data_IF_653585816455
#
_entry.id   IF_653585816455
#
_cell.length_a   1.000
_cell.length_b   1.000
_cell.length_c   1.000
_cell.angle_alpha   90.00
_cell.angle_beta   90.00
_cell.angle_gamma   90.00
#
_symmetry.space_group_name_H-M   'P 1'
#
loop_
_entity.id
_entity.type
_entity.pdbx_description
1 polymer ?
#
# COMPACT_ATOMS: atom_id res chain seq x y z
N UNK A 1 61.22 -47.35 40.19
CA UNK A 1 60.10 -47.50 40.78
C UNK A 1 59.76 -46.66 40.73
N UNK A 2 58.26 -46.22 40.28
CA UNK A 2 57.29 -47.11 39.82
C UNK A 2 56.28 -46.25 39.21
N UNK A 3 55.94 -46.61 38.07
CA UNK A 3 53.94 -46.26 37.63
C UNK A 3 53.55 -44.98 37.54
N UNK A 4 52.58 -44.89 36.26
CA UNK A 4 51.56 -44.23 35.64
C UNK A 4 50.53 -44.78 36.49
N UNK A 5 49.36 -44.50 36.52
CA UNK A 5 48.29 -44.28 35.19
C UNK A 5 47.62 -42.82 35.52
N UNK A 6 47.12 -42.15 35.19
CA UNK A 6 46.00 -41.74 33.43
C UNK A 6 44.70 -41.12 33.86
N UNK A 7 44.03 -40.31 33.41
CA UNK A 7 42.38 -40.02 33.11
C UNK A 7 42.11 -38.98 33.87
N UNK A 8 41.89 -37.92 33.25
CA UNK A 8 40.41 -37.79 33.25
C UNK A 8 40.40 -36.49 31.78
N UNK A 9 39.93 -36.66 30.90
CA UNK A 9 39.40 -35.68 29.78
C UNK A 9 38.46 -34.86 30.45
N UNK A 10 38.60 -33.77 29.75
CA UNK A 10 37.55 -33.33 28.64
C UNK A 10 37.63 -32.35 28.09
N UNK A 11 37.81 -32.58 26.84
CA UNK A 11 37.77 -31.60 25.42
C UNK A 11 36.08 -30.70 25.47
N UNK A 12 36.78 -29.52 26.13
CA UNK A 12 34.98 -28.50 25.67
C UNK A 12 34.82 -28.58 24.71
N UNK A 13 34.73 -29.05 23.44
CA UNK A 13 33.95 -28.86 22.14
C UNK A 13 33.02 -28.38 22.82
N UNK A 14 32.31 -27.47 22.28
CA UNK A 14 30.92 -26.63 22.14
C UNK A 14 30.63 -25.59 20.76
N UNK A 15 31.16 -26.09 19.55
CA UNK A 15 29.68 -26.20 18.67
C UNK A 15 29.43 -24.60 18.79
N UNK A 16 29.46 -23.73 17.83
CA UNK A 16 28.39 -22.20 17.43
C UNK A 16 27.41 -23.42 16.57
N UNK A 17 26.31 -23.12 17.33
CA UNK A 17 24.96 -23.54 16.84
C UNK A 17 24.56 -21.89 15.80
N UNK A 18 25.32 -23.15 14.86
CA UNK A 18 24.53 -21.65 13.75
C UNK A 18 23.05 -22.04 13.50
N UNK A 19 22.16 -21.15 13.95
CA UNK A 19 20.62 -21.34 13.57
C UNK A 19 20.85 -21.24 12.00
N UNK A 20 21.13 -22.08 11.10
CA UNK A 20 21.06 -21.79 10.04
C UNK A 20 19.10 -21.79 9.61
N UNK A 21 18.55 -20.60 9.79
CA UNK A 21 17.09 -21.01 9.11
C UNK A 21 16.62 -21.46 7.72
N UNK A 22 16.65 -22.63 8.06
CA UNK A 22 16.54 -23.57 6.75
C UNK A 22 15.61 -22.98 6.08
N UNK A 23 15.33 -22.50 5.40
CA UNK A 23 14.03 -22.00 4.31
C UNK A 23 13.25 -22.94 3.94
N UNK A 24 12.57 -23.23 3.98
CA UNK A 24 11.75 -24.22 3.74
C UNK A 24 11.43 -24.08 2.30
N UNK A 25 11.96 -24.29 1.32
CA UNK A 25 11.44 -24.36 -0.35
C UNK A 25 10.24 -25.36 -0.48
N UNK A 26 9.22 -24.31 -0.51
CA UNK A 26 8.09 -25.10 -0.77
C UNK A 26 7.92 -25.88 -2.29
N UNK A 27 7.46 -27.04 -2.54
CA UNK A 27 7.27 -27.73 -3.71
C UNK A 27 6.97 -26.43 -4.55
N UNK A 28 7.36 -25.99 -6.12
CA UNK A 28 6.85 -24.88 -6.82
C UNK A 28 5.55 -26.33 -7.65
N UNK A 29 4.50 -25.54 -7.16
CA UNK A 29 3.33 -25.87 -7.53
C UNK A 29 3.31 -26.22 -9.38
N UNK A 30 2.81 -27.89 -9.48
CA UNK A 30 2.47 -27.62 -11.23
C UNK A 30 1.51 -26.89 -11.69
N UNK A 31 2.02 -26.08 -12.24
CA UNK A 31 1.21 -25.00 -13.33
C UNK A 31 2.11 -23.57 -12.84
N UNK A 32 3.37 -23.12 -11.95
CA UNK A 32 4.13 -22.04 -11.95
C UNK A 32 4.22 -21.04 -12.70
N UNK A 33 4.63 -22.04 -14.08
CA UNK A 33 5.49 -21.31 -15.63
C UNK A 33 4.75 -20.82 -16.39
N UNK A 34 3.27 -19.68 -15.78
CA UNK A 34 2.79 -19.09 -16.71
C UNK A 34 3.59 -17.55 -17.20
N UNK A 35 4.35 -18.34 -18.14
CA UNK A 35 5.01 -16.97 -19.23
C UNK A 35 5.31 -15.52 -18.61
N UNK A 36 5.31 -14.93 -17.12
CA UNK A 36 5.38 -13.86 -16.85
C UNK A 36 7.21 -13.08 -16.90
N UNK A 37 7.16 -12.06 -17.70
CA UNK A 37 8.57 -12.23 -16.94
C UNK A 37 9.14 -12.08 -15.95
N UNK A 38 10.36 -12.59 -15.76
CA UNK A 38 11.86 -12.93 -14.98
C UNK A 38 12.03 -11.92 -13.64
N UNK A 39 11.59 -10.23 -14.27
CA UNK A 39 11.79 -9.29 -13.52
C UNK A 39 10.38 -8.96 -12.48
N UNK A 40 9.74 -9.81 -12.70
CA UNK A 40 8.13 -9.82 -11.99
C UNK A 40 8.53 -10.48 -10.91
N UNK A 41 9.31 -11.59 -10.76
CA UNK A 41 9.21 -12.53 -9.44
C UNK A 41 10.13 -11.73 -8.43
N UNK A 42 10.56 -11.31 -8.36
CA UNK A 42 11.63 -10.73 -6.79
C UNK A 42 10.52 -10.03 -5.84
N UNK A 43 10.04 -11.15 -4.97
CA UNK A 43 9.45 -10.81 -3.73
C UNK A 43 10.02 -10.02 -2.54
N UNK A 44 11.13 -9.61 -3.08
CA UNK A 44 12.17 -8.76 -1.68
C UNK A 44 11.51 -7.00 -2.11
N UNK A 45 11.22 -6.36 -0.67
CA UNK A 45 10.88 -5.46 -0.56
C UNK A 45 12.59 -4.17 -1.24
N UNK A 46 12.01 -3.53 -2.50
CA UNK A 46 12.71 -2.77 -3.06
C UNK A 46 12.76 -1.49 -2.55
N UNK A 47 13.55 -0.81 -1.82
CA UNK A 47 13.88 0.18 -0.60
C UNK A 47 14.17 1.43 -1.43
N UNK A 48 13.98 1.76 -2.89
CA UNK A 48 14.12 2.84 -2.90
C UNK A 48 12.59 3.04 -4.37
N UNK A 49 11.89 1.91 -4.14
CA UNK A 49 10.40 2.20 -4.44
C UNK A 49 9.78 2.65 -2.95
N UNK A 50 9.89 2.55 -1.83
CA UNK A 50 9.66 2.94 -0.80
C UNK A 50 10.14 4.81 -0.48
N UNK A 51 11.31 4.68 -1.09
CA UNK A 51 11.89 5.85 -0.61
C UNK A 51 11.56 6.89 -1.75
N UNK A 52 10.87 6.59 -3.11
CA UNK A 52 10.34 7.51 -3.60
C UNK A 52 8.75 8.19 -3.40
N UNK A 53 8.38 6.76 -2.91
CA UNK A 53 7.05 6.95 -2.26
C UNK A 53 6.84 8.07 -0.91
N UNK A 54 7.68 7.61 -0.34
CA UNK A 54 7.97 9.17 1.03
C UNK A 54 8.12 10.17 0.66
N UNK A 55 9.12 10.42 -0.54
CA UNK A 55 9.39 11.78 -1.22
C UNK A 55 8.09 12.24 -1.61
N UNK A 56 7.61 11.34 -2.42
CA UNK A 56 6.16 11.96 -3.00
C UNK A 56 5.21 12.62 -1.71
N UNK A 57 5.43 11.26 -0.96
CA UNK A 57 4.22 11.98 0.02
C UNK A 57 4.91 13.73 1.24
N UNK A 58 5.97 13.42 1.08
CA UNK A 58 7.08 14.79 1.67
C UNK A 58 6.29 15.74 0.58
N UNK A 59 6.76 15.94 -0.65
CA UNK A 59 5.64 17.38 -1.60
C UNK A 59 4.84 17.15 -1.65
N UNK A 60 3.85 16.12 -1.31
CA UNK A 60 2.23 16.63 -0.78
C UNK A 60 2.19 16.99 0.51
N UNK A 61 2.87 17.14 1.21
CA UNK A 61 2.71 18.03 2.44
C UNK A 61 3.26 19.50 2.33
N UNK A 62 4.37 19.50 1.63
CA UNK A 62 5.15 20.85 1.07
C UNK A 62 4.18 21.47 0.47
N UNK A 63 3.55 21.03 -0.08
CA UNK A 63 2.17 21.44 -0.91
C UNK A 63 1.42 22.15 -0.64
N UNK A 64 0.76 21.63 0.26
CA UNK A 64 -0.37 21.73 1.60
C UNK A 64 -0.11 23.18 2.56
N UNK A 65 1.51 23.04 2.86
CA UNK A 65 2.14 24.06 3.76
C UNK A 65 2.05 25.28 2.68
N UNK A 66 2.27 25.40 1.53
CA UNK A 66 2.10 26.37 0.68
C UNK A 66 2.79 26.27 -0.77
N UNK A 67 1.38 26.33 -1.43
CA UNK A 67 1.65 26.14 -3.07
C UNK A 67 2.70 26.48 -3.96
N UNK A 68 3.28 27.72 -3.32
CA UNK A 68 4.30 28.63 -4.39
C UNK A 68 5.58 27.38 -4.41
N UNK A 69 5.60 26.77 -3.59
CA UNK A 69 7.27 26.21 -3.42
C UNK A 69 7.05 24.79 -4.10
N UNK A 70 5.71 24.11 -4.53
CA UNK A 70 6.01 23.31 -5.47
C UNK A 70 5.12 23.26 -6.35
N UNK A 71 5.01 24.26 -7.27
CA UNK A 71 3.94 24.19 -8.27
C UNK A 71 3.65 23.03 -8.83
N UNK A 72 1.78 22.76 -8.87
CA UNK A 72 1.98 21.27 -9.35
C UNK A 72 2.30 20.06 -8.67
N UNK A 73 2.28 20.80 -7.24
CA UNK A 73 2.77 19.25 -6.21
C UNK A 73 1.23 18.38 -6.21
N UNK A 74 0.21 18.40 -6.41
CA UNK A 74 -0.96 17.94 -6.77
C UNK A 74 -0.77 16.46 -7.61
N UNK A 75 -0.05 16.34 -8.70
CA UNK A 75 0.90 15.64 -9.43
C UNK A 75 1.59 14.53 -8.42
N UNK A 76 2.34 15.42 -7.21
CA UNK A 76 2.92 14.19 -6.36
C UNK A 76 1.74 12.93 -5.74
N UNK A 77 1.11 13.03 -5.42
CA UNK A 77 -0.04 12.26 -5.54
C UNK A 77 -0.48 11.13 -5.86
N UNK A 78 -0.38 11.60 -7.61
CA UNK A 78 -0.44 10.77 -8.88
C UNK A 78 0.23 9.54 -8.77
N UNK A 79 2.05 9.97 -8.58
CA UNK A 79 3.31 9.72 -8.41
C UNK A 79 2.94 8.88 -6.96
N UNK A 80 2.51 8.88 -5.87
CA UNK A 80 2.29 8.01 -4.55
C UNK A 80 1.36 6.71 -5.08
N UNK A 81 0.19 7.48 -5.74
CA UNK A 81 -0.87 6.06 -6.22
C UNK A 81 -0.37 5.14 -7.12
N UNK A 82 0.45 5.52 -8.16
CA UNK A 82 1.21 4.99 -9.35
C UNK A 82 2.08 3.47 -8.42
N UNK A 83 3.13 4.69 -7.80
CA UNK A 83 3.95 3.37 -6.71
C UNK A 83 3.16 2.40 -6.14
N UNK A 84 2.38 2.63 -5.51
CA UNK A 84 1.54 1.85 -4.76
C UNK A 84 0.59 0.73 -5.45
N UNK A 85 0.57 1.17 -6.37
CA UNK A 85 -0.14 -0.06 -7.43
C UNK A 85 0.61 -0.68 -7.64
N UNK A 86 1.96 -0.29 -8.53
CA UNK A 86 2.68 -1.14 -8.77
C UNK A 86 3.46 -1.95 -7.59
N UNK A 87 3.98 -1.40 -6.91
CA UNK A 87 4.39 -2.06 -5.30
C UNK A 87 3.47 -3.52 -5.14
N UNK A 88 2.40 -3.27 -5.02
CA UNK A 88 0.96 -4.51 -4.66
C UNK A 88 0.62 -5.01 -5.99
N UNK A 89 0.81 -4.86 -6.86
CA UNK A 89 0.63 -6.13 -7.91
C UNK A 89 2.18 -6.69 -8.28
N UNK A 90 3.09 -6.37 -7.90
CA UNK A 90 3.98 -7.01 -7.88
C UNK A 90 4.53 -8.06 -6.92
N UNK A 91 4.13 -7.40 -5.67
CA UNK A 91 3.88 -7.93 -4.44
C UNK A 91 2.82 -9.72 -4.64
N UNK A 92 1.62 -9.25 -5.31
CA UNK A 92 0.74 -10.12 -5.78
C UNK A 92 1.47 -11.25 -6.89
N UNK A 93 1.75 -10.47 -7.72
CA UNK A 93 2.45 -11.26 -9.02
C UNK A 93 3.69 -12.64 -8.42
N UNK A 94 4.60 -11.94 -7.59
CA UNK A 94 5.73 -12.77 -7.07
C UNK A 94 4.93 -13.97 -6.35
N UNK A 95 3.94 -13.32 -5.71
CA UNK A 95 3.19 -14.60 -4.66
C UNK A 95 2.47 -15.52 -5.57
N UNK A 96 1.68 -15.31 -6.49
CA UNK A 96 1.10 -15.55 -7.22
C UNK A 96 1.73 -17.26 -8.26
N UNK A 97 2.73 -16.57 -8.59
CA UNK A 97 3.92 -17.12 -9.46
C UNK A 97 4.34 -18.18 -8.23
N UNK A 98 4.64 -18.07 -7.23
CA UNK A 98 5.16 -19.04 -6.60
C UNK A 98 4.24 -19.99 -5.97
N UNK A 99 3.02 -19.84 -6.04
CA UNK A 99 2.00 -20.67 -4.86
C UNK A 99 0.83 -20.87 -5.82
N UNK A 100 0.65 -20.44 -6.96
CA UNK A 100 -0.44 -20.60 -7.80
C UNK A 100 -1.92 -19.94 -7.17
N UNK A 101 -1.75 -19.14 -6.20
CA UNK A 101 -2.92 -18.50 -5.06
C UNK A 101 -2.47 -17.07 -4.75
N UNK A 102 -3.72 -16.61 -4.43
CA UNK A 102 -2.87 -15.27 -3.17
C UNK A 102 -3.68 -15.36 -1.92
N UNK A 103 -2.71 -15.45 -0.41
CA UNK A 103 -3.28 -15.07 0.41
C UNK A 103 -3.88 -14.37 0.88
N UNK A 104 -4.92 -14.15 0.82
CA UNK A 104 -5.89 -12.69 0.86
C UNK A 104 -5.64 -12.26 2.40
N UNK A 105 -6.17 -13.32 2.89
CA UNK A 105 -6.66 -13.16 4.52
C UNK A 105 -5.15 -12.52 5.31
N UNK A 106 -4.12 -13.50 4.64
CA UNK A 106 -2.72 -12.81 5.81
C UNK A 106 -2.79 -11.33 5.25
N UNK A 107 -2.84 -11.01 3.76
CA UNK A 107 -2.58 -9.62 3.19
C UNK A 107 -3.34 -8.30 3.75
N UNK A 108 -5.00 -8.60 4.06
CA UNK A 108 -5.42 -7.78 4.33
C UNK A 108 -5.06 -7.20 6.32
N UNK A 109 -5.23 -8.34 6.68
CA UNK A 109 -4.14 -8.38 7.96
C UNK A 109 -3.27 -7.77 8.49
N UNK A 110 -2.80 -7.76 7.57
CA UNK A 110 -0.93 -6.92 7.96
C UNK A 110 -1.51 -5.55 6.90
N UNK A 111 -2.25 -5.06 6.49
CA UNK A 111 -3.02 -3.81 6.34
C UNK A 111 -3.47 -2.94 7.32
N UNK A 112 -4.56 -3.82 7.65
CA UNK A 112 -5.16 -3.42 8.67
C UNK A 112 -4.52 -3.01 10.01
N UNK A 113 -3.87 -4.18 10.46
CA UNK A 113 -2.79 -3.73 11.79
C UNK A 113 -1.87 -2.64 11.24
N UNK A 114 -1.40 -2.28 10.10
CA UNK A 114 -1.01 -0.62 9.58
C UNK A 114 -1.43 0.00 10.18
N UNK A 115 -2.12 0.07 9.17
CA UNK A 115 -2.83 1.76 8.92
C UNK A 115 -4.40 2.10 9.78
N UNK A 116 -4.77 0.89 10.45
CA UNK A 116 -5.83 1.63 11.34
C UNK A 116 -5.44 1.80 12.88
N UNK A 117 -4.77 1.78 13.76
CA UNK A 117 -4.05 1.77 14.67
C UNK A 117 -3.50 4.03 14.40
N UNK A 118 -2.90 3.68 13.35
CA UNK A 118 -2.87 5.25 13.26
C UNK A 118 -3.83 6.41 12.70
N UNK A 119 -5.21 5.73 11.83
CA UNK A 119 -5.83 6.39 11.39
C UNK A 119 -7.21 6.52 12.97
N UNK A 120 -7.40 5.82 13.54
CA UNK A 120 -7.66 5.62 14.93
C UNK A 120 -7.34 6.56 15.54
N UNK A 121 -5.51 6.82 16.44
CA UNK A 121 -5.34 8.02 16.74
C UNK A 121 -5.74 8.87 16.13
N UNK A 122 -5.39 9.19 15.08
CA UNK A 122 -5.86 10.29 14.37
C UNK A 122 -7.59 11.12 14.91
N UNK A 123 -8.30 10.32 14.02
CA UNK A 123 -9.30 10.27 14.68
C UNK A 123 -9.98 10.79 15.65
N UNK A 124 -8.81 9.95 16.88
CA UNK A 124 -9.45 10.83 18.30
C UNK A 124 -8.78 11.95 18.86
N UNK A 125 -7.62 11.86 18.43
CA UNK A 125 -7.47 13.19 18.07
C UNK A 125 -8.25 14.43 17.85
N UNK A 126 -8.60 14.13 16.74
CA UNK A 126 -9.48 15.01 15.89
C UNK A 126 -11.04 15.61 16.92
N UNK A 127 -11.57 14.33 17.38
CA UNK A 127 -12.51 14.25 18.63
C UNK A 127 -12.57 14.81 19.51
N UNK A 128 -11.28 15.11 20.00
CA UNK A 128 -10.60 15.56 21.36
C UNK A 128 -10.68 17.07 21.42
N UNK A 129 -9.99 17.48 19.94
CA UNK A 129 -9.63 19.14 19.84
C UNK A 129 -11.34 19.62 19.06
N UNK A 130 -12.44 18.81 18.57
CA UNK A 130 -13.22 19.18 18.19
C UNK A 130 -14.19 19.66 19.63
N UNK A 131 -14.05 18.59 20.32
CA UNK A 131 -15.19 18.88 21.44
C UNK A 131 -14.54 19.95 22.35
N UNK A 132 -13.39 20.33 22.40
CA UNK A 132 -12.79 20.63 23.52
C UNK A 132 -12.13 22.24 23.05
N UNK A 133 -12.16 22.33 21.66
CA UNK A 133 -12.15 23.69 21.04
C UNK A 133 -13.08 24.48 20.16
N UNK A 134 -12.89 25.16 20.29
CA UNK A 134 -14.15 26.05 19.04
C UNK A 134 -13.31 26.15 17.68
N UNK A 135 -12.16 25.68 17.53
CA UNK A 135 -11.58 25.90 15.92
C UNK A 135 -12.32 25.79 14.92
N UNK A 136 -12.52 26.93 14.16
CA UNK A 136 -13.29 26.61 12.99
C UNK A 136 -13.56 25.67 11.86
N UNK A 137 -12.20 24.79 11.87
CA UNK A 137 -12.21 23.60 11.25
C UNK A 137 -12.36 22.22 11.36
N UNK A 138 -13.55 22.23 12.63
CA UNK A 138 -13.82 21.34 13.62
C UNK A 138 -15.33 20.78 13.52
N UNK A 139 -16.39 22.16 13.28
CA UNK A 139 -17.52 21.77 13.32
C UNK A 139 -18.05 20.78 12.24
N UNK A 140 -18.96 20.10 12.81
CA UNK A 140 -19.25 18.37 11.82
C UNK A 140 -17.95 17.72 11.95
N UNK A 141 -17.28 17.14 13.02
CA UNK A 141 -16.30 15.98 12.99
C UNK A 141 -17.18 15.24 12.76
N UNK A 142 -18.03 14.89 13.54
CA UNK A 142 -18.35 13.25 13.92
C UNK A 142 -18.93 12.78 12.61
N UNK A 143 -19.38 13.27 11.61
CA UNK A 143 -19.38 12.56 10.14
C UNK A 143 -18.23 12.37 9.48
N UNK A 144 -17.30 13.61 9.57
CA UNK A 144 -15.75 12.97 9.29
C UNK A 144 -14.86 12.34 9.55
N UNK A 145 -15.23 11.99 10.95
CA UNK A 145 -14.73 10.70 11.70
C UNK A 145 -15.32 9.55 10.97
N UNK A 146 -16.76 9.63 11.08
CA UNK A 146 -17.36 8.46 10.54
C UNK A 146 -17.09 7.67 8.80
N UNK A 147 -16.63 9.03 8.39
CA UNK A 147 -16.36 8.75 6.90
C UNK A 147 -15.28 8.32 6.69
N UNK A 148 -14.14 9.20 7.51
CA UNK A 148 -12.31 8.16 7.81
C UNK A 148 -12.22 7.21 8.23
N UNK A 149 -13.16 6.91 9.24
CA UNK A 149 -13.11 5.58 9.45
C UNK A 149 -13.69 4.30 8.80
N UNK A 150 -14.57 4.80 7.89
CA UNK A 150 -15.16 3.77 7.00
C UNK A 150 -14.05 4.09 5.63
N UNK A 151 -12.95 5.13 5.48
CA UNK A 151 -12.66 4.85 4.19
C UNK A 151 -13.42 5.40 2.92
N UNK A 152 -14.55 6.22 3.16
CA UNK A 152 -15.57 6.76 2.41
C UNK A 152 -15.81 8.02 2.30
N UNK A 153 -14.41 9.04 2.91
CA UNK A 153 -14.51 10.50 2.29
C UNK A 153 -14.19 10.86 1.16
N UNK A 154 -13.28 9.79 0.56
CA UNK A 154 -13.55 10.28 -1.42
C UNK A 154 -14.62 10.06 -2.15
N UNK A 155 -15.29 9.00 -1.80
CA UNK A 155 -16.91 8.87 -2.22
C UNK A 155 -17.59 10.33 -2.15
N UNK A 156 -17.94 10.62 -0.65
CA UNK A 156 -18.85 11.32 -0.26
C UNK A 156 -17.99 12.64 -1.06
N UNK A 157 -16.78 13.21 -0.78
CA UNK A 157 -15.70 14.50 -1.83
C UNK A 157 -15.96 14.31 -3.35
N UNK A 158 -16.46 13.43 -3.88
CA UNK A 158 -16.65 13.37 -5.68
C UNK A 158 -18.27 13.73 -5.59
N UNK A 159 -19.17 13.46 -4.83
CA UNK A 159 -20.48 13.99 -4.67
C UNK A 159 -21.01 15.33 -4.25
N UNK A 160 -19.77 15.67 -3.56
CA UNK A 160 -20.03 17.43 -2.91
C UNK A 160 -18.53 17.66 -2.38
N UNK A 161 -18.09 18.20 -3.02
CA UNK A 161 -16.87 18.86 -3.32
C UNK A 161 -16.43 19.85 -1.79
N UNK A 162 -17.75 20.62 -1.88
CA UNK A 162 -17.43 21.75 -0.61
C UNK A 162 -18.08 21.45 0.70
N UNK A 163 -18.51 20.34 0.64
CA UNK A 163 -19.15 20.13 2.37
C UNK A 163 -18.06 19.28 3.19
N UNK A 164 -17.03 19.73 3.02
CA UNK A 164 -15.74 18.75 3.73
C UNK A 164 -14.01 19.26 3.35
N UNK A 165 -13.86 19.85 4.49
CA UNK A 165 -12.91 20.99 4.88
C UNK A 165 -12.53 20.15 6.32
N UNK A 166 -11.16 21.12 6.55
CA UNK A 166 -10.54 20.33 7.79
C UNK A 166 -9.69 18.87 8.00
N UNK A 167 -9.13 18.57 9.01
CA UNK A 167 -8.30 17.75 9.14
C UNK A 167 -8.31 16.37 8.71
N UNK A 168 -9.27 16.19 8.59
CA UNK A 168 -10.01 14.54 8.50
C UNK A 168 -10.12 14.51 6.95
N UNK A 169 -10.04 16.20 5.42
CA UNK A 169 -10.38 16.00 4.61
C UNK A 169 -9.26 15.50 4.06
N UNK A 170 -7.80 15.16 4.41
CA UNK A 170 -6.81 14.52 3.54
C UNK A 170 -7.10 12.96 3.52
N UNK A 171 -8.04 12.23 4.60
CA UNK A 171 -8.40 10.95 4.48
C UNK A 171 -8.70 10.19 3.03
N UNK A 172 -9.22 11.13 2.31
CA UNK A 172 -9.73 10.71 1.13
C UNK A 172 -8.92 9.88 -0.09
N UNK A 173 -7.51 10.53 0.16
CA UNK A 173 -6.20 9.60 -0.21
C UNK A 173 -6.31 8.30 -0.01
N UNK A 174 -6.47 8.16 1.26
CA UNK A 174 -6.75 6.83 2.61
C UNK A 174 -7.36 5.75 1.91
N UNK A 175 -8.50 6.63 2.37
CA UNK A 175 -9.93 6.02 1.10
C UNK A 175 -9.99 5.06 0.25
N UNK A 176 -9.00 6.40 -0.87
CA UNK A 176 -8.79 5.39 -2.12
C UNK A 176 -7.88 4.39 -2.32
N UNK A 177 -6.74 4.08 -1.97
CA UNK A 177 -5.58 3.27 -1.05
C UNK A 177 -6.20 2.57 -0.83
N UNK A 178 -7.72 2.29 0.21
CA UNK A 178 -7.82 0.79 0.90
C UNK A 178 -8.72 0.20 0.06
N UNK A 179 -9.36 1.18 -0.91
CA UNK A 179 -10.59 0.39 -2.10
C UNK A 179 -9.95 -0.35 -2.48
N UNK A 180 -8.64 0.35 -2.94
CA UNK A 180 -8.07 -0.09 -4.25
C UNK A 180 -7.29 -1.57 -3.70
N UNK A 181 -6.61 -1.34 -2.27
CA UNK A 181 -6.17 -2.92 -1.63
C UNK A 181 -6.91 -3.95 -1.49
N UNK A 182 -8.32 -3.62 -1.25
CA UNK A 182 -9.15 -4.44 -1.29
C UNK A 182 -9.86 -5.10 -2.49
N UNK A 183 -10.02 -4.19 -3.66
CA UNK A 183 -10.53 -4.59 -4.86
C UNK A 183 -9.95 -5.04 -5.49
N UNK A 184 -8.62 -4.92 -5.64
CA UNK A 184 -7.58 -5.28 -6.79
C UNK A 184 -6.86 -6.33 -6.58
N UNK A 185 -6.55 -7.27 -5.05
CA UNK A 185 -6.41 -8.40 -5.08
C UNK A 185 -7.23 -9.45 -6.01
N UNK A 186 -8.44 -9.17 -5.43
CA UNK A 186 -9.59 -9.95 -5.59
C UNK A 186 -9.73 -10.21 -7.34
N UNK A 187 -9.83 -8.84 -8.27
CA UNK A 187 -9.97 -8.40 -9.55
C UNK A 187 -8.37 -9.12 -10.41
N UNK A 188 -7.32 -9.37 -9.12
CA UNK A 188 -6.33 -9.96 -9.91
C UNK A 188 -6.38 -11.32 -9.90
N UNK A 189 -6.97 -11.77 -8.75
CA UNK A 189 -6.83 -13.38 -8.40
C UNK A 189 -7.76 -13.54 -10.04
N UNK A 190 -8.95 -13.15 -10.20
CA UNK A 190 -9.89 -13.53 -10.87
C UNK A 190 -9.63 -13.83 -12.34
N UNK A 191 -8.74 -12.55 -12.70
CA UNK A 191 -8.08 -12.94 -14.18
C UNK A 191 -6.95 -13.43 -13.98
N UNK A 192 -5.91 -13.31 -13.28
CA UNK A 192 -5.18 -14.83 -13.52
C UNK A 192 -5.73 -16.24 -13.28
N UNK A 193 -6.71 -16.15 -12.63
CA UNK A 193 -7.33 -17.78 -12.94
C UNK A 193 -8.09 -18.19 -14.22
N UNK A 194 -8.32 -16.91 -15.19
CA UNK A 194 -9.67 -17.44 -16.08
C UNK A 194 -8.80 -16.74 -16.83
N UNK A 195 -7.78 -16.35 -17.27
CA UNK A 195 -7.19 -15.40 -18.50
C UNK A 195 -5.48 -16.06 -18.52
N UNK A 196 -5.49 -15.77 -20.17
CA UNK A 196 -3.87 -15.88 -20.36
C UNK A 196 -3.37 -14.49 -20.14
N UNK A 197 -2.14 -14.87 -18.97
CA UNK A 197 -1.26 -13.86 -18.60
C UNK A 197 -1.06 -12.83 -19.80
N UNK A 198 -0.56 -12.57 -21.26
CA UNK A 198 -0.88 -11.77 -22.11
C UNK A 198 -1.98 -10.56 -22.00
N UNK A 199 -3.29 -11.69 -21.75
CA UNK A 199 -4.60 -10.62 -21.35
C UNK A 199 -4.83 -9.96 -20.26
N UNK A 200 -4.32 -10.70 -18.93
CA UNK A 200 -4.24 -10.31 -18.15
C UNK A 200 -3.69 -9.05 -18.04
N UNK A 201 -2.49 -9.09 -18.46
CA UNK A 201 -1.80 -7.53 -18.89
C UNK A 201 -2.00 -6.83 -20.10
N UNK A 202 -2.86 -7.14 -20.93
CA UNK A 202 -3.81 -5.84 -21.43
C UNK A 202 -4.61 -5.70 -20.51
N UNK A 203 -5.47 -6.13 -20.52
CA UNK A 203 -6.56 -6.06 -19.58
C UNK A 203 -6.22 -4.68 -17.63
N UNK A 204 -4.85 -5.20 -17.71
CA UNK A 204 -4.11 -4.11 -16.62
C UNK A 204 -4.21 -2.95 -17.66
N UNK A 205 -3.45 -2.93 -18.42
CA UNK A 205 -3.26 -1.49 -18.87
C UNK A 205 -4.24 -1.01 -19.34
N UNK A 206 -5.08 -1.72 -20.15
CA UNK A 206 -6.54 -0.90 -20.35
C UNK A 206 -7.62 -0.10 -18.86
N UNK A 207 -7.14 -0.99 -17.86
CA UNK A 207 -7.77 -0.32 -16.33
C UNK A 207 -6.62 0.57 -16.37
N UNK A 208 -5.57 1.18 -16.55
CA UNK A 208 -4.59 2.20 -16.07
C UNK A 208 -4.81 3.22 -17.20
N UNK A 209 -5.08 2.90 -18.58
CA UNK A 209 -5.15 3.92 -20.27
C UNK A 209 -6.69 4.27 -19.56
N UNK A 210 -7.79 3.58 -19.59
CA UNK A 210 -9.04 4.49 -20.11
C UNK A 210 -9.44 5.41 -19.06
N UNK A 211 -9.11 5.05 -17.74
CA UNK A 211 -9.79 6.60 -16.73
C UNK A 211 -8.71 7.81 -16.93
N UNK A 212 -7.20 7.41 -17.73
CA UNK A 212 -6.39 8.98 -18.03
C UNK A 212 -6.94 9.46 -19.43
N UNK A 213 -7.35 8.66 -20.39
CA UNK A 213 -8.24 8.93 -21.54
C UNK A 213 -9.37 10.07 -21.09
N UNK A 214 -10.00 9.12 -20.37
CA UNK A 214 -11.13 9.70 -19.87
C UNK A 214 -10.98 11.39 -19.28
N UNK A 215 -10.23 11.41 -18.40
CA UNK A 215 -9.60 12.81 -18.06
C UNK A 215 -9.64 13.18 -19.10
N UNK A 216 -8.23 13.18 -19.93
CA UNK A 216 -7.74 14.39 -21.32
C UNK A 216 -9.32 14.69 -22.50
N UNK A 217 -10.42 13.31 -22.28
CA UNK A 217 -11.55 13.88 -23.25
C UNK A 217 -11.95 14.75 -22.32
N UNK A 218 -12.48 15.16 -20.96
CA UNK A 218 -13.24 15.65 -19.91
C UNK A 218 -12.02 17.02 -20.18
N UNK A 219 -11.15 17.29 -20.29
CA UNK A 219 -10.15 18.32 -19.76
C UNK A 219 -10.68 19.83 -20.77
N UNK A 220 -11.36 20.54 -20.09
CA UNK A 220 -11.76 21.90 -20.25
C UNK A 220 -10.76 22.53 -19.62
N UNK A 221 -10.53 23.93 -20.52
CA UNK A 221 -9.57 25.37 -20.33
C UNK A 221 -9.71 25.85 -18.71
N UNK A 222 -11.09 25.90 -18.65
CA UNK A 222 -12.36 26.66 -17.97
C UNK A 222 -12.16 25.67 -16.19
N UNK A 223 -12.09 24.78 -16.51
CA UNK A 223 -12.20 23.90 -15.11
C UNK A 223 -10.79 23.84 -14.20
N UNK A 224 -9.50 25.23 -14.52
CA UNK A 224 -8.54 24.49 -13.64
C UNK A 224 -8.91 25.44 -12.60
N UNK A 225 -9.50 26.94 -12.48
CA UNK A 225 -10.44 27.44 -11.09
C UNK A 225 -10.66 26.45 -10.28
N UNK A 226 -11.46 25.41 -10.18
CA UNK A 226 -12.09 24.49 -9.05
C UNK A 226 -11.87 23.50 -8.68
N UNK A 227 -10.50 23.12 -8.54
CA UNK A 227 -9.56 22.09 -7.57
C UNK A 227 -9.18 22.98 -6.74
#
# INVERSE_FOLDING_TARGET
>A
MASTPDSTAVETTETVTAVTSRRRTAPAAPGARRGFPSASLHSGRVGALDGLRTLAVALVVVYHVDHSLVPGGSIAVDVFFTLSGFVITRLLLAEYSRTGTLALLPFYRRRWLRLVPALLAVCAVCVVLATTTSLWSFDGSWEAVGLAATFLTNVFRAADSGAYGGPLAHTWSLGVEEQFYLLWPLLLLCLLRRLRPRTVLVCTAALCVLPFLWRCVLWHPDAVHRI
#
